data_IF_306930735894
#
_entry.id   IF_306930735894
#
_cell.length_a   1.000
_cell.length_b   1.000
_cell.length_c   1.000
_cell.angle_alpha   90.00
_cell.angle_beta   90.00
_cell.angle_gamma   90.00
#
_symmetry.space_group_name_H-M   'P 1'
#
loop_
_entity.id
_entity.type
_entity.pdbx_description
1 polymer ?
#
# COMPACT_ATOMS: atom_id res chain seq x y z
N UNK A 1 22.42 36.02 14.66
CA UNK A 1 22.92 34.80 13.38
C UNK A 1 21.21 34.99 13.15
N UNK A 2 21.26 34.62 11.23
CA UNK A 2 20.04 34.49 10.93
C UNK A 2 19.62 33.40 11.29
N UNK A 3 18.55 32.81 11.66
CA UNK A 3 17.99 31.59 11.75
C UNK A 3 17.23 31.61 10.32
N UNK A 4 17.85 30.17 9.42
CA UNK A 4 17.55 30.17 8.41
C UNK A 4 15.69 29.73 8.56
N UNK A 5 15.14 30.47 8.32
CA UNK A 5 13.56 30.28 7.96
C UNK A 5 13.06 28.88 7.28
N UNK A 6 12.86 27.68 8.20
CA UNK A 6 12.23 26.61 8.05
C UNK A 6 10.71 26.90 7.29
N UNK A 7 10.45 26.15 6.24
CA UNK A 7 9.33 26.28 5.52
C UNK A 7 8.42 24.51 5.87
N UNK A 8 7.91 24.06 6.55
CA UNK A 8 7.69 22.67 7.09
C UNK A 8 5.92 22.81 5.98
N UNK A 9 5.61 22.37 4.79
CA UNK A 9 4.54 21.94 4.40
C UNK A 9 3.32 20.90 4.59
N UNK A 10 4.21 20.34 5.39
CA UNK A 10 3.52 18.92 5.86
C UNK A 10 3.08 18.50 4.67
N UNK A 11 3.62 18.59 3.83
CA UNK A 11 3.09 17.42 1.97
C UNK A 11 4.37 16.79 1.52
N UNK A 12 5.04 16.78 2.53
CA UNK A 12 6.69 16.00 2.36
C UNK A 12 7.44 16.59 1.48
N UNK A 13 7.80 17.78 1.81
CA UNK A 13 9.09 18.75 1.71
C UNK A 13 8.91 20.19 2.78
N UNK A 14 10.39 19.85 2.76
CA UNK A 14 10.73 21.72 3.60
C UNK A 14 11.51 22.38 2.75
N UNK A 15 10.94 23.72 2.62
CA UNK A 15 11.41 24.48 2.00
C UNK A 15 12.85 25.07 2.76
N UNK A 16 13.69 25.55 2.43
CA UNK A 16 14.57 26.57 3.03
C UNK A 16 14.81 27.69 1.91
N UNK A 17 15.99 28.86 2.85
CA UNK A 17 16.62 29.54 1.94
C UNK A 17 17.41 29.59 2.11
N UNK A 18 18.51 29.25 0.93
CA UNK A 18 19.76 28.85 0.69
C UNK A 18 20.83 30.18 0.84
N UNK A 19 21.42 30.00 1.02
CA UNK A 19 22.46 31.35 1.43
C UNK A 19 22.67 32.25 0.12
N UNK A 20 22.40 31.97 -1.09
CA UNK A 20 22.59 32.51 -2.22
C UNK A 20 20.80 33.19 -2.54
N UNK A 21 20.40 33.14 -1.17
CA UNK A 21 18.81 33.66 -1.29
C UNK A 21 17.40 32.83 -2.55
N UNK A 22 17.76 31.99 -2.98
CA UNK A 22 17.20 31.12 -3.96
C UNK A 22 16.42 29.79 -2.76
N UNK A 23 15.29 29.78 -3.29
CA UNK A 23 14.76 28.75 -2.54
C UNK A 23 15.03 27.32 -2.77
N UNK A 24 15.25 26.05 -1.42
CA UNK A 24 16.07 24.98 -1.84
C UNK A 24 14.58 24.21 -1.14
N UNK A 25 14.24 23.00 -1.78
CA UNK A 25 13.36 22.11 -1.45
C UNK A 25 13.89 21.05 -1.15
N UNK A 26 14.00 20.59 -0.30
CA UNK A 26 14.32 19.10 0.46
C UNK A 26 13.02 18.37 -0.04
N UNK A 27 12.64 17.65 -0.80
CA UNK A 27 11.59 16.84 -1.71
C UNK A 27 12.47 14.89 -1.80
N UNK A 28 11.74 14.71 -0.60
CA UNK A 28 12.32 13.05 -1.00
C UNK A 28 11.38 12.27 -1.62
N UNK A 29 11.68 11.43 -2.55
CA UNK A 29 10.87 10.19 -3.48
C UNK A 29 10.46 9.06 -2.63
N UNK A 30 9.41 8.96 -2.82
CA UNK A 30 9.01 7.89 -1.52
C UNK A 30 8.88 7.86 -0.90
N UNK A 31 8.42 8.91 0.08
CA UNK A 31 8.14 9.67 1.47
C UNK A 31 6.68 10.03 1.28
N UNK A 32 5.73 10.06 0.12
CA UNK A 32 4.31 10.22 0.15
C UNK A 32 3.53 9.59 -0.57
N UNK A 33 1.95 9.46 -0.54
CA UNK A 33 1.24 8.68 -1.25
C UNK A 33 1.01 8.52 -2.44
N UNK A 34 0.44 7.64 -3.10
CA UNK A 34 1.17 7.05 -4.25
C UNK A 34 2.13 7.97 -5.18
N UNK A 35 3.09 7.89 -4.24
CA UNK A 35 4.72 8.60 -4.72
C UNK A 35 4.58 7.30 -6.26
N UNK A 36 5.83 7.42 -6.91
CA UNK A 36 6.35 6.95 -8.15
C UNK A 36 7.90 7.70 -8.50
N UNK A 37 8.10 6.26 -7.62
CA UNK A 37 10.27 6.70 -8.29
C UNK A 37 10.60 6.48 -9.71
N UNK A 38 11.13 7.52 -9.94
CA UNK A 38 11.69 7.55 -11.55
C UNK A 38 12.48 6.82 -11.29
N UNK A 39 12.72 5.77 -11.97
CA UNK A 39 13.41 4.89 -12.52
C UNK A 39 13.96 4.89 -13.61
N UNK A 40 13.54 6.10 -14.41
CA UNK A 40 14.03 6.56 -15.95
C UNK A 40 15.00 7.54 -15.54
N UNK A 41 15.28 8.35 -14.59
CA UNK A 41 16.16 9.62 -14.28
C UNK A 41 17.55 9.11 -15.21
N UNK A 42 17.72 10.58 -16.06
CA UNK A 42 18.66 10.27 -17.12
C UNK A 42 18.57 9.90 -18.47
N UNK A 43 17.25 9.01 -18.66
CA UNK A 43 17.08 8.68 -20.33
C UNK A 43 16.31 10.06 -21.19
N UNK A 44 17.31 10.40 -21.66
CA UNK A 44 16.30 11.50 -22.70
C UNK A 44 15.50 10.90 -23.32
N UNK A 45 14.32 11.66 -23.53
CA UNK A 45 13.14 11.27 -24.13
C UNK A 45 12.03 12.49 -24.65
N UNK A 46 12.97 13.46 -25.45
CA UNK A 46 12.59 14.70 -25.79
C UNK A 46 10.62 14.81 -26.11
N UNK A 47 10.25 13.84 -26.37
CA UNK A 47 8.68 13.92 -26.40
C UNK A 47 7.81 14.38 -25.47
N UNK A 48 8.41 14.00 -24.03
CA UNK A 48 7.76 14.13 -22.99
C UNK A 48 8.15 15.44 -21.66
N UNK A 49 9.09 15.86 -22.31
CA UNK A 49 10.14 17.20 -21.28
C UNK A 49 8.90 18.24 -21.01
N UNK A 50 8.14 18.42 -21.74
CA UNK A 50 6.94 19.30 -21.41
C UNK A 50 5.93 19.10 -19.84
N UNK A 51 5.87 17.99 -20.00
CA UNK A 51 5.41 17.45 -18.67
C UNK A 51 5.21 17.37 -17.61
N UNK A 52 4.62 17.48 -16.24
CA UNK A 52 5.11 17.31 -15.42
C UNK A 52 3.46 16.94 -14.16
N UNK A 53 4.29 15.67 -13.47
CA UNK A 53 3.42 15.63 -12.41
C UNK A 53 3.69 16.42 -11.62
N UNK A 54 2.34 16.77 -11.14
CA UNK A 54 2.32 18.32 -9.66
C UNK A 54 1.57 17.49 -8.96
N UNK A 55 1.73 17.26 -7.62
CA UNK A 55 1.17 16.61 -6.25
C UNK A 55 0.71 18.13 -5.56
N UNK A 56 -0.35 17.94 -4.53
CA UNK A 56 -1.48 18.61 -3.65
C UNK A 56 -1.16 17.85 -2.76
N UNK A 57 -2.38 18.49 -1.63
CA UNK A 57 -2.99 17.56 -0.53
C UNK A 57 -3.00 15.65 -1.26
N UNK A 58 -2.75 14.75 0.01
CA UNK A 58 -2.45 13.99 -0.61
C UNK A 58 -2.40 13.52 -1.62
N UNK A 59 -3.81 12.36 -1.80
CA UNK A 59 -3.83 11.59 -3.02
C UNK A 59 -3.98 13.07 -4.65
N UNK A 60 -4.18 13.95 -4.30
CA UNK A 60 -4.52 14.46 -5.57
C UNK A 60 -3.54 14.73 -6.28
N UNK A 61 -3.37 14.66 -7.52
CA UNK A 61 -2.42 14.62 -8.35
C UNK A 61 -2.62 15.66 -10.17
N UNK A 62 -2.12 16.12 -10.70
CA UNK A 62 -2.73 15.95 -11.75
C UNK A 62 -1.05 16.36 -12.60
N UNK A 63 -1.10 16.57 -14.16
CA UNK A 63 -0.50 16.15 -15.17
C UNK A 63 -0.55 18.00 -15.62
N UNK A 64 0.44 18.95 -16.04
CA UNK A 64 0.53 20.08 -16.22
C UNK A 64 1.41 20.06 -17.11
N UNK A 65 1.35 21.37 -18.31
CA UNK A 65 2.88 21.56 -19.31
C UNK A 65 3.44 22.86 -18.98
N UNK A 66 4.85 22.62 -19.26
CA UNK A 66 5.17 23.56 -18.71
C UNK A 66 4.74 25.11 -19.51
N UNK A 67 4.61 25.99 -19.29
CA UNK A 67 4.19 26.88 -20.15
C UNK A 67 5.03 28.71 -19.80
N UNK A 68 6.09 28.01 -18.83
CA UNK A 68 7.04 29.11 -18.42
C UNK A 68 8.19 29.49 -18.78
N UNK A 69 8.52 28.45 -19.58
CA UNK A 69 10.07 28.77 -20.31
C UNK A 69 11.69 28.20 -19.10
N UNK A 70 11.00 28.47 -18.03
CA UNK A 70 12.04 27.83 -16.71
C UNK A 70 12.32 26.64 -16.69
N UNK A 71 13.55 26.16 -16.31
CA UNK A 71 13.64 24.63 -15.90
C UNK A 71 13.14 24.66 -14.67
N UNK A 72 12.19 23.42 -14.77
CA UNK A 72 11.28 22.64 -13.70
C UNK A 72 12.12 21.45 -13.70
N UNK A 73 12.21 21.30 -12.51
CA UNK A 73 12.76 19.56 -12.02
C UNK A 73 11.98 19.05 -10.82
N UNK A 74 12.10 18.04 -11.04
CA UNK A 74 11.70 16.93 -9.66
C UNK A 74 11.84 17.59 -8.42
N UNK A 75 10.93 18.20 -7.45
CA UNK A 75 10.97 18.65 -6.32
C UNK A 75 10.75 20.12 -6.08
N UNK A 76 11.00 20.70 -6.92
CA UNK A 76 10.32 22.25 -7.45
C UNK A 76 8.86 22.69 -6.96
N UNK A 77 8.64 23.63 -6.09
CA UNK A 77 7.72 24.34 -5.89
C UNK A 77 6.89 24.92 -7.01
N UNK A 78 5.94 24.84 -7.58
CA UNK A 78 4.86 25.15 -8.82
C UNK A 78 4.06 26.17 -8.88
N UNK A 79 3.86 27.47 -9.30
CA UNK A 79 2.38 27.70 -9.40
C UNK A 79 1.72 26.74 -10.91
N UNK A 80 0.49 26.74 -10.93
CA UNK A 80 -0.08 26.13 -11.63
C UNK A 80 -1.13 26.52 -11.99
N UNK A 81 -2.03 26.56 -12.80
CA UNK A 81 -3.47 26.88 -13.50
C UNK A 81 -4.46 26.24 -12.91
N UNK A 82 -5.41 26.95 -12.26
CA UNK A 82 -6.48 26.39 -11.56
C UNK A 82 -7.83 26.27 -12.56
N UNK A 83 -8.99 26.01 -12.36
CA UNK A 83 -9.89 26.25 -12.91
C UNK A 83 -10.91 28.08 -12.47
N UNK A 84 -10.23 27.98 -11.57
CA UNK A 84 -10.38 29.79 -10.72
C UNK A 84 -9.33 29.97 -10.17
N UNK A 85 -8.58 31.00 -10.61
CA UNK A 85 -7.38 31.81 -9.70
C UNK A 85 -6.04 30.78 -10.19
N UNK A 86 -4.90 30.53 -9.61
CA UNK A 86 -4.08 29.53 -9.28
C UNK A 86 -3.88 28.82 -7.92
N UNK A 87 -3.21 27.59 -8.07
CA UNK A 87 -2.93 26.50 -7.18
C UNK A 87 -1.22 26.45 -7.18
N UNK A 88 -0.88 26.16 -5.79
CA UNK A 88 0.91 25.54 -5.63
C UNK A 88 0.97 24.26 -5.23
N UNK A 89 1.42 23.61 -5.63
CA UNK A 89 1.90 22.25 -5.89
C UNK A 89 2.91 22.12 -6.11
N UNK A 90 3.90 20.47 -5.65
CA UNK A 90 5.51 20.32 -5.66
C UNK A 90 5.18 19.33 -6.68
N UNK A 91 6.33 19.29 -7.90
CA UNK A 91 6.54 18.56 -8.85
C UNK A 91 7.11 17.23 -8.50
N UNK A 92 6.46 16.46 -8.89
CA UNK A 92 6.68 14.98 -8.47
C UNK A 92 7.62 14.06 -9.26
N UNK A 93 7.36 14.45 -10.35
CA UNK A 93 7.90 13.43 -11.75
C UNK A 93 7.94 14.32 -13.10
N UNK A 94 9.14 14.00 -13.80
CA UNK A 94 9.84 15.05 -15.11
C UNK A 94 9.75 14.13 -16.29
N UNK A 95 10.14 14.31 -17.58
CA UNK A 95 10.21 13.29 -18.76
C UNK A 95 9.84 12.05 -18.91
N UNK A 96 10.71 11.11 -19.30
CA UNK A 96 9.87 9.84 -19.75
C UNK A 96 8.84 9.06 -19.00
N UNK A 97 8.80 8.91 -17.57
CA UNK A 97 7.98 8.80 -16.68
C UNK A 97 6.94 9.06 -16.51
N UNK A 98 6.67 10.63 -16.96
CA UNK A 98 5.24 10.98 -16.94
C UNK A 98 4.53 10.56 -17.95
N UNK A 99 4.93 10.47 -19.03
CA UNK A 99 4.71 9.49 -20.54
C UNK A 99 3.85 8.05 -20.12
N UNK A 100 4.63 7.48 -19.47
CA UNK A 100 4.40 6.40 -18.81
C UNK A 100 3.16 6.69 -17.65
N UNK A 101 3.05 7.16 -17.06
CA UNK A 101 1.43 7.86 -16.16
C UNK A 101 0.82 8.23 -17.29
N UNK A 102 0.74 9.16 -17.99
CA UNK A 102 -0.08 9.46 -19.18
C UNK A 102 -0.63 8.09 -19.65
N UNK A 103 -0.19 7.00 -20.14
CA UNK A 103 -0.58 5.94 -20.48
C UNK A 103 -1.43 5.10 -19.50
N UNK A 104 -0.85 4.85 -18.06
CA UNK A 104 -1.56 4.17 -17.03
C UNK A 104 -2.90 5.40 -16.74
N UNK A 105 -3.00 5.99 -16.94
CA UNK A 105 -3.99 7.10 -16.76
C UNK A 105 -5.36 6.95 -17.98
N UNK A 106 -4.56 6.63 -18.89
CA UNK A 106 -5.13 6.42 -20.14
C UNK A 106 -5.64 7.95 -20.66
N UNK A 107 -4.85 8.62 -20.57
CA UNK A 107 -4.49 10.12 -21.04
C UNK A 107 -3.98 10.31 -22.11
N UNK A 108 -4.54 10.63 -23.54
CA UNK A 108 -3.92 11.03 -25.10
C UNK A 108 -3.29 12.43 -24.77
N UNK A 109 -2.46 12.65 -25.49
CA UNK A 109 -1.85 14.18 -25.18
C UNK A 109 -1.97 15.18 -26.20
N UNK A 110 -2.54 14.52 -27.39
CA UNK A 110 -3.16 15.11 -28.10
C UNK A 110 -4.54 15.76 -28.30
N UNK A 111 -4.97 14.76 -27.39
CA UNK A 111 -6.81 15.43 -26.90
C UNK A 111 -7.63 15.93 -25.70
N UNK A 112 -6.18 16.08 -24.65
CA UNK A 112 -6.52 15.90 -23.52
C UNK A 112 -6.18 17.70 -23.26
N UNK A 113 -6.78 18.64 -22.56
CA UNK A 113 -6.30 20.06 -22.32
C UNK A 113 -5.45 19.90 -21.26
N UNK A 114 -4.26 19.93 -21.56
CA UNK A 114 -3.26 20.36 -19.85
C UNK A 114 -2.95 22.18 -19.87
N UNK A 115 -3.40 21.86 -18.12
CA UNK A 115 -3.04 22.99 -17.65
C UNK A 115 -1.90 23.48 -17.66
N UNK A 116 -1.38 24.76 -17.64
CA UNK A 116 0.19 25.20 -17.35
C UNK A 116 0.73 25.08 -16.22
N UNK A 117 2.03 25.31 -16.43
CA UNK A 117 2.76 25.61 -15.10
C UNK A 117 3.35 27.16 -15.25
N UNK A 118 2.82 28.37 -14.40
CA UNK A 118 3.02 29.56 -14.60
C UNK A 118 4.40 30.05 -13.94
N UNK A 119 4.70 30.01 -13.33
CA UNK A 119 6.38 29.67 -12.60
C UNK A 119 6.70 28.93 -11.85
N UNK A 120 7.79 28.87 -11.26
CA UNK A 120 8.38 28.48 -9.94
C UNK A 120 7.62 29.41 -8.89
N UNK A 121 6.91 28.91 -7.57
CA UNK A 121 6.78 29.79 -6.02
C UNK A 121 7.58 30.84 -5.85
N UNK A 122 7.37 31.06 -5.32
CA UNK A 122 8.16 32.66 -4.47
C UNK A 122 7.96 32.76 -3.17
N UNK A 123 8.75 32.89 -2.76
CA UNK A 123 8.11 33.24 -0.83
C UNK A 123 6.95 33.49 -0.55
N UNK A 124 6.64 34.49 -0.95
CA UNK A 124 5.60 35.14 -0.99
C UNK A 124 4.42 34.01 -1.14
N UNK A 125 4.42 33.77 -2.05
CA UNK A 125 3.73 32.49 -2.35
C UNK A 125 3.71 31.10 -1.59
N UNK A 126 4.93 30.64 -1.02
CA UNK A 126 4.69 29.27 0.21
C UNK A 126 4.36 30.24 1.30
N UNK A 127 4.45 31.19 1.64
CA UNK A 127 3.98 32.03 2.99
C UNK A 127 2.60 31.86 3.01
N UNK A 128 1.80 32.22 1.81
CA UNK A 128 0.35 32.41 1.28
C UNK A 128 -0.28 30.86 1.69
N UNK A 129 0.45 30.13 0.99
CA UNK A 129 0.08 28.06 0.92
C UNK A 129 0.05 27.74 2.15
N UNK A 130 1.19 28.03 3.20
CA UNK A 130 1.15 28.01 4.69
C UNK A 130 0.15 28.26 5.63
N UNK A 131 -0.42 29.69 5.06
CA UNK A 131 -1.42 30.42 5.99
C UNK A 131 -2.56 29.77 5.40
N UNK A 132 -2.76 29.28 4.45
CA UNK A 132 -4.20 28.49 3.79
C UNK A 132 -4.05 27.04 4.07
N UNK A 133 -2.96 26.24 4.62
CA UNK A 133 -2.79 25.16 5.12
C UNK A 133 -2.57 25.10 6.60
N UNK A 134 -2.58 25.97 7.52
CA UNK A 134 -3.26 26.15 8.50
C UNK A 134 -4.32 25.98 9.31
N UNK A 135 -5.22 26.73 8.04
CA UNK A 135 -6.66 27.08 8.25
C UNK A 135 -7.45 25.59 8.45
N UNK A 136 -7.30 24.65 7.69
CA UNK A 136 -7.52 23.54 6.82
C UNK A 136 -8.41 22.47 8.36
N UNK A 137 -7.26 22.58 9.20
CA UNK A 137 -7.69 21.56 10.18
C UNK A 137 -8.67 22.14 10.72
N UNK A 138 -8.82 23.61 11.33
CA UNK A 138 -10.14 24.18 12.10
C UNK A 138 -11.32 24.33 11.07
N UNK A 139 -11.71 24.74 10.03
CA UNK A 139 -12.46 24.60 9.02
C UNK A 139 -13.02 23.25 9.30
N UNK A 140 -11.90 22.08 8.51
CA UNK A 140 -12.84 20.96 8.74
C UNK A 140 -13.77 20.88 10.02
N UNK A 141 -12.96 20.78 11.16
CA UNK A 141 -13.71 20.90 12.51
C UNK A 141 -15.59 21.63 12.22
N UNK A 142 -15.22 22.89 11.87
CA UNK A 142 -16.16 23.60 11.94
C UNK A 142 -17.52 23.05 11.08
N UNK A 143 -16.69 23.09 10.13
CA UNK A 143 -17.45 22.50 9.13
C UNK A 143 -18.10 21.08 9.17
N UNK A 144 -17.83 20.44 10.30
CA UNK A 144 -18.64 19.15 10.55
C UNK A 144 -19.59 19.35 11.33
N UNK A 145 -19.45 20.67 12.14
CA UNK A 145 -20.52 21.02 13.35
C UNK A 145 -21.61 21.70 12.63
N UNK A 146 -21.28 22.41 11.51
CA UNK A 146 -21.99 23.16 10.38
C UNK A 146 -23.49 21.70 9.96
N UNK A 147 -22.51 20.78 9.52
CA UNK A 147 -23.18 19.80 8.39
C UNK A 147 -24.43 18.95 9.54
N UNK A 148 -23.58 18.72 10.61
CA UNK A 148 -24.67 18.31 11.85
C UNK A 148 -25.64 19.21 12.72
N UNK A 149 -25.56 20.54 12.68
CA UNK A 149 -26.45 21.47 12.62
C UNK A 149 -27.78 21.46 11.80
N UNK A 150 -27.07 21.33 10.70
CA UNK A 150 -28.09 20.96 9.44
C UNK A 150 -28.86 19.22 9.02
N UNK A 151 -28.37 18.65 10.14
CA UNK A 151 -28.65 17.34 9.95
C UNK A 151 -28.64 16.60 8.78
N UNK A 152 -27.42 16.54 8.43
CA UNK A 152 -27.60 16.06 6.95
C UNK A 152 -26.53 14.77 7.14
N UNK A 153 -26.87 13.57 6.64
CA UNK A 153 -26.57 12.69 6.54
C UNK A 153 -25.12 12.30 5.65
N UNK A 154 -24.49 13.34 6.46
CA UNK A 154 -22.88 13.26 5.31
C UNK A 154 -22.01 13.25 6.47
N UNK A 155 -20.68 13.15 5.90
CA UNK A 155 -19.93 13.24 6.94
C UNK A 155 -18.42 13.88 5.84
N UNK A 156 -17.89 15.01 6.52
CA UNK A 156 -17.08 15.45 6.14
C UNK A 156 -15.87 14.99 6.25
N UNK A 157 -14.92 14.40 5.41
CA UNK A 157 -13.71 13.78 5.97
C UNK A 157 -12.02 14.62 5.84
N UNK A 158 -11.99 15.21 4.63
CA UNK A 158 -11.04 16.26 4.87
C UNK A 158 -10.98 17.98 4.24
N UNK A 159 -10.77 18.45 4.17
CA UNK A 159 -10.59 20.22 3.64
C UNK A 159 -8.89 20.24 3.34
N UNK A 160 -9.13 20.80 1.83
CA UNK A 160 -8.23 21.23 0.66
C UNK A 160 -8.40 22.77 0.26
N UNK A 161 -7.65 23.48 0.83
CA UNK A 161 -7.62 24.62 0.29
C UNK A 161 -6.67 25.07 -0.98
N UNK A 162 -6.77 25.77 -1.87
CA UNK A 162 -6.33 26.33 -3.07
C UNK A 162 -4.91 26.90 -3.11
N UNK A 163 -3.87 26.87 -3.29
CA UNK A 163 -2.81 27.81 -2.51
C UNK A 163 -3.02 29.12 -2.62
N UNK A 164 -3.71 29.76 -3.38
CA UNK A 164 -4.06 31.23 -3.24
C UNK A 164 -5.38 31.30 -2.09
N UNK A 165 -5.38 30.78 -1.47
CA UNK A 165 -6.88 30.57 -0.48
C UNK A 165 -8.23 31.23 -0.64
N UNK A 166 -8.26 31.10 -2.06
CA UNK A 166 -9.64 32.06 -2.64
C UNK A 166 -10.94 30.81 -2.47
N UNK A 167 -10.68 29.17 -2.67
CA UNK A 167 -11.06 28.51 -2.81
C UNK A 167 -10.54 27.51 -1.70
N UNK A 168 -12.00 26.26 -1.30
CA UNK A 168 -11.40 25.05 -0.92
C UNK A 168 -12.67 23.71 -1.24
N UNK A 169 -11.71 22.75 -1.68
CA UNK A 169 -12.86 21.61 -1.88
C UNK A 169 -12.85 20.82 -0.49
N UNK A 170 -14.50 20.33 -0.01
CA UNK A 170 -14.38 19.92 0.63
C UNK A 170 -14.57 18.44 0.51
N UNK A 171 -14.08 17.23 0.92
CA UNK A 171 -14.17 16.08 0.82
C UNK A 171 -15.31 15.49 1.36
N UNK A 172 -16.68 14.53 1.09
CA UNK A 172 -17.29 14.31 2.02
C UNK A 172 -17.46 12.67 1.73
N UNK A 173 -18.12 11.95 2.53
CA UNK A 173 -18.70 10.52 2.53
C UNK A 173 -20.62 10.57 2.76
N UNK A 174 -20.95 10.26 1.98
CA UNK A 174 -22.45 9.84 2.09
C UNK A 174 -22.87 8.74 1.38
N UNK A 175 -23.84 8.08 2.01
CA UNK A 175 -24.19 6.48 1.78
C UNK A 175 -25.25 6.87 0.03
N UNK A 176 -25.87 8.12 0.41
CA UNK A 176 -26.73 8.27 -0.72
C UNK A 176 -26.81 10.06 -1.40
N UNK A 177 -27.44 10.34 -2.14
CA UNK A 177 -27.52 11.84 -2.66
C UNK A 177 -27.70 12.45 -1.26
N UNK A 178 -27.36 13.82 -1.19
CA UNK A 178 -27.64 15.13 -0.06
C UNK A 178 -27.85 15.97 -1.05
N UNK A 179 -28.62 16.75 -0.38
CA UNK A 179 -29.18 18.09 -0.83
C UNK A 179 -28.53 19.30 0.07
N UNK A 180 -27.08 19.38 -0.87
CA UNK A 180 -25.98 20.08 -0.48
C UNK A 180 -26.18 21.88 -0.41
N UNK A 181 -27.30 22.40 -1.05
CA UNK A 181 -27.81 24.33 -1.42
C UNK A 181 -27.59 24.67 0.28
N UNK A 182 -28.29 24.27 1.28
CA UNK A 182 -28.29 25.06 2.24
C UNK A 182 -26.93 25.13 2.79
N UNK A 183 -26.17 23.70 2.99
CA UNK A 183 -24.63 24.15 3.38
C UNK A 183 -23.78 25.06 2.74
N UNK A 184 -23.88 24.81 1.49
CA UNK A 184 -22.58 25.77 0.73
C UNK A 184 -22.97 26.89 0.85
N UNK A 185 -24.21 27.68 0.93
CA UNK A 185 -24.53 28.83 1.26
C UNK A 185 -23.67 29.32 2.65
N UNK A 186 -24.28 28.32 4.02
CA UNK A 186 -23.50 28.55 5.50
C UNK A 186 -22.16 28.96 5.03
N UNK A 187 -21.76 27.61 4.25
CA UNK A 187 -20.14 27.55 4.32
C UNK A 187 -19.36 28.62 3.76
N UNK A 188 -20.12 29.07 2.56
CA UNK A 188 -19.70 30.48 1.83
C UNK A 188 -19.73 31.79 2.70
N UNK A 189 -20.79 31.86 3.90
CA UNK A 189 -20.69 32.86 4.43
C UNK A 189 -20.17 32.71 5.77
N UNK A 190 -19.50 31.65 6.39
CA UNK A 190 -19.01 31.56 7.28
C UNK A 190 -17.54 31.60 6.84
N UNK A 191 -17.33 31.12 5.73
CA UNK A 191 -15.28 30.86 5.19
C UNK A 191 -15.05 32.20 4.70
N UNK A 192 -16.14 32.84 4.13
CA UNK A 192 -15.95 33.31 3.25
C UNK A 192 -15.03 33.26 1.94
N UNK A 193 -15.24 31.98 1.68
CA UNK A 193 -14.55 30.98 0.05
C UNK A 193 -15.18 30.56 -0.62
N UNK A 194 -14.96 30.97 -2.12
CA UNK A 194 -15.44 29.47 -2.80
C UNK A 194 -15.43 28.28 -2.32
N UNK A 195 -16.84 27.56 -2.63
CA UNK A 195 -16.79 26.07 -1.58
C UNK A 195 -17.06 25.37 -3.07
N UNK A 196 -16.41 24.12 -3.00
CA UNK A 196 -16.15 23.30 -3.95
C UNK A 196 -16.43 21.59 -2.88
N UNK A 197 -17.60 21.22 -3.66
CA UNK A 197 -18.49 19.78 -2.30
C UNK A 197 -17.61 18.59 -3.45
N UNK A 198 -16.75 17.70 -2.97
CA UNK A 198 -15.95 16.52 -3.88
C UNK A 198 -16.25 15.03 -3.01
N UNK A 199 -17.50 14.54 -3.51
CA UNK A 199 -17.63 13.30 -2.90
C UNK A 199 -16.53 11.76 -3.07
N UNK A 200 -16.01 11.95 -1.95
CA UNK A 200 -15.11 10.56 -2.00
C UNK A 200 -16.08 9.05 -1.46
N UNK A 201 -15.35 8.11 -1.60
CA UNK A 201 -15.64 6.69 -1.24
C UNK A 201 -15.35 6.09 -0.29
N UNK A 202 -15.61 5.69 1.12
CA UNK A 202 -14.80 4.91 2.46
C UNK A 202 -13.50 4.41 2.26
N UNK A 203 -13.08 4.09 1.05
CA UNK A 203 -11.65 3.46 0.66
C UNK A 203 -10.67 4.53 0.58
N UNK A 204 -10.95 5.32 -0.45
CA UNK A 204 -10.15 6.42 -0.54
C UNK A 204 -10.27 7.63 0.35
N UNK A 205 -11.17 7.78 1.52
CA UNK A 205 -11.13 8.67 2.41
C UNK A 205 -9.87 7.64 3.53
N UNK A 206 -9.97 6.37 3.75
CA UNK A 206 -9.19 5.44 4.43
C UNK A 206 -7.72 5.61 3.60
N UNK A 207 -7.35 5.64 3.15
CA UNK A 207 -6.22 5.94 1.60
C UNK A 207 -5.33 7.22 2.08
N UNK A 208 -7.17 8.56 2.14
CA UNK A 208 -6.38 9.95 2.54
C UNK A 208 -6.12 9.70 4.22
N UNK A 209 -6.34 8.92 5.08
CA UNK A 209 -5.73 9.04 6.20
C UNK A 209 -4.90 8.38 6.95
N UNK A 210 -4.59 7.20 6.07
CA UNK A 210 -3.83 6.33 5.81
C UNK A 210 -3.52 5.16 6.63
N UNK A 211 -2.07 4.42 6.99
CA UNK A 211 -1.98 4.03 8.34
C UNK A 211 -1.61 2.70 7.74
N UNK A 212 -1.67 1.33 8.50
CA UNK A 212 -1.45 0.11 8.73
C UNK A 212 -2.28 -0.87 8.13
N UNK A 213 -2.08 -1.76 7.55
CA UNK A 213 -3.20 -3.04 6.90
C UNK A 213 -2.80 -4.11 8.52
N UNK A 214 -3.43 -5.04 8.19
CA UNK A 214 -3.50 -6.29 9.01
C UNK A 214 -2.04 -7.29 8.66
N UNK A 215 -1.80 -7.24 7.55
CA UNK A 215 -0.55 -7.42 7.26
C UNK A 215 0.88 -6.77 7.54
N UNK A 216 0.60 -5.56 8.18
CA UNK A 216 1.70 -4.66 9.07
C UNK A 216 2.48 -3.96 8.21
N UNK A 217 2.02 -3.90 6.91
CA UNK A 217 2.24 -2.67 5.95
C UNK A 217 1.30 -1.37 5.71
N UNK A 218 1.77 -0.72 4.97
CA UNK A 218 0.80 0.58 4.61
C UNK A 218 -0.45 0.12 4.01
N UNK A 219 -1.56 0.78 4.18
CA UNK A 219 -2.69 0.95 3.49
C UNK A 219 -2.30 0.55 1.57
N UNK A 220 -2.96 -0.15 0.96
CA UNK A 220 -2.53 -0.32 -0.20
C UNK A 220 -3.32 0.87 -1.37
N UNK A 221 -4.11 1.86 -0.87
CA UNK A 221 -5.07 2.67 -1.18
C UNK A 221 -4.60 4.10 -0.63
N UNK A 222 -3.55 3.87 0.13
CA UNK A 222 -2.41 4.94 0.17
C UNK A 222 -1.17 4.93 -0.03
N UNK A 223 -0.47 3.91 -0.35
CA UNK A 223 0.67 3.57 -1.28
C UNK A 223 0.72 3.49 -2.81
N UNK A 224 -0.24 2.59 -3.64
CA UNK A 224 0.19 2.49 -5.11
C UNK A 224 -1.18 2.28 -5.52
N UNK A 225 -2.77 1.94 -5.21
CA UNK A 225 -3.91 2.04 -5.42
C UNK A 225 -4.30 3.39 -5.99
N UNK A 226 -4.39 3.66 -7.29
CA UNK A 226 -4.53 4.63 -7.70
C UNK A 226 -6.04 4.70 -8.02
N UNK A 227 -6.31 3.68 -8.84
CA UNK A 227 -7.88 2.87 -9.23
C UNK A 227 -8.64 2.40 -8.29
N UNK A 228 -9.65 2.88 -7.78
CA UNK A 228 -10.57 2.12 -7.23
C UNK A 228 -11.38 0.93 -7.71
N UNK A 229 -11.27 0.01 -8.04
CA UNK A 229 -12.08 -0.93 -8.63
C UNK A 229 -12.79 -1.84 -7.94
N UNK A 230 -14.27 -2.20 -7.79
CA UNK A 230 -15.09 -3.35 -7.25
C UNK A 230 -14.57 -4.45 -6.63
N UNK A 231 -14.48 -4.85 -5.65
CA UNK A 231 -13.72 -6.09 -5.37
C UNK A 231 -14.81 -6.87 -5.14
N UNK A 232 -15.34 -8.34 -6.05
CA UNK A 232 -15.82 -9.39 -5.77
C UNK A 232 -15.52 -10.35 -5.03
N UNK A 233 -16.05 -10.93 -4.02
CA UNK A 233 -16.49 -12.28 -3.66
C UNK A 233 -15.40 -13.44 -4.31
N UNK A 234 -15.31 -13.37 -5.77
CA UNK A 234 -14.83 -14.22 -6.44
C UNK A 234 -13.55 -14.21 -5.93
N UNK A 235 -12.73 -13.27 -6.32
CA UNK A 235 -10.97 -12.74 -6.24
C UNK A 235 -10.81 -13.92 -4.49
N UNK A 236 -11.67 -14.08 -3.98
CA UNK A 236 -11.51 -14.62 -2.05
C UNK A 236 -11.66 -15.95 -2.51
N UNK A 237 -12.88 -16.48 -3.37
CA UNK A 237 -13.18 -17.93 -3.67
C UNK A 237 -11.54 -18.41 -4.23
N UNK A 238 -11.27 -17.79 -5.21
CA UNK A 238 -10.17 -18.20 -6.49
C UNK A 238 -8.82 -18.06 -5.52
N UNK A 239 -8.89 -17.51 -4.35
CA UNK A 239 -7.66 -17.78 -3.48
C UNK A 239 -7.80 -18.91 -2.29
N UNK A 240 -9.04 -19.65 -2.37
CA UNK A 240 -9.14 -20.91 -1.60
C UNK A 240 -9.26 -19.97 0.40
N UNK A 241 -9.77 -18.76 -0.18
CA UNK A 241 -10.33 -18.31 1.72
C UNK A 241 -11.43 -18.06 2.08
N UNK A 242 -12.03 -18.36 3.43
CA UNK A 242 -12.91 -18.38 4.18
C UNK A 242 -13.90 -17.32 3.82
N UNK A 243 -15.23 -17.55 3.66
CA UNK A 243 -16.09 -15.84 3.06
C UNK A 243 -16.57 -15.29 4.48
N UNK A 244 -15.40 -15.16 5.71
CA UNK A 244 -15.30 -14.45 7.09
C UNK A 244 -15.60 -12.85 7.07
N UNK A 245 -16.59 -12.13 6.44
CA UNK A 245 -16.68 -10.73 6.68
C UNK A 245 -15.15 -9.99 6.96
N UNK A 246 -15.09 -10.49 8.50
CA UNK A 246 -14.14 -9.93 9.89
C UNK A 246 -12.80 -9.88 9.15
N UNK A 247 -12.20 -11.35 8.51
CA UNK A 247 -10.72 -11.47 7.40
C UNK A 247 -11.11 -11.12 6.63
N UNK A 248 -11.70 -10.96 5.85
CA UNK A 248 -11.65 -10.47 4.34
C UNK A 248 -12.06 -8.69 3.94
N UNK A 249 -12.51 -8.12 4.97
CA UNK A 249 -12.84 -6.64 5.39
C UNK A 249 -11.48 -5.85 5.24
N UNK A 250 -11.41 -4.88 4.99
CA UNK A 250 -10.07 -3.74 5.44
C UNK A 250 -10.84 -2.66 6.12
N UNK A 251 -9.43 -1.49 6.35
CA UNK A 251 -9.76 -0.51 7.09
C UNK A 251 -11.10 0.28 6.76
N UNK A 252 -10.88 0.30 5.35
CA UNK A 252 -12.51 0.84 5.04
C UNK A 252 -13.54 0.08 5.30
N UNK A 253 -13.46 -1.01 5.69
CA UNK A 253 -14.96 -1.56 5.79
C UNK A 253 -15.49 -2.75 4.43
N UNK A 254 -14.67 -2.18 3.60
CA UNK A 254 -15.09 -2.91 2.19
C UNK A 254 -13.63 -4.28 2.19
N UNK A 255 -14.28 -4.96 0.99
CA UNK A 255 -13.21 -6.06 0.69
C UNK A 255 -11.73 -5.49 1.06
N UNK A 256 -10.45 -6.37 1.37
CA UNK A 256 -8.77 -6.11 0.76
C UNK A 256 -9.03 -5.81 -0.61
N UNK A 257 -7.92 -4.71 -0.77
CA UNK A 257 -7.81 -4.66 -1.55
C UNK A 257 -6.30 -5.78 -2.57
N UNK A 258 -5.93 -6.08 -1.42
CA UNK A 258 -4.61 -7.37 -2.00
C UNK A 258 -5.17 -8.11 -2.84
N UNK A 259 -6.73 -8.27 -2.07
CA UNK A 259 -7.44 -9.73 -2.68
C UNK A 259 -7.38 -9.50 -4.38
N UNK A 260 -8.03 -8.59 -5.25
CA UNK A 260 -8.12 -8.18 -6.51
C UNK A 260 -6.79 -8.30 -6.92
N UNK A 261 -5.71 -7.76 -6.23
CA UNK A 261 -4.48 -7.17 -6.81
C UNK A 261 -3.70 -8.81 -6.86
N UNK A 262 -4.12 -9.80 -6.02
CA UNK A 262 -3.30 -11.04 -6.37
C UNK A 262 -4.04 -11.99 -7.03
N UNK A 263 -5.07 -11.62 -7.31
CA UNK A 263 -6.39 -12.60 -8.24
C UNK A 263 -5.76 -13.22 -8.76
N UNK A 264 -4.51 -12.16 -10.27
CA UNK A 264 -3.94 -12.95 -11.11
C UNK A 264 -3.15 -13.67 -11.30
N UNK A 265 -2.12 -13.58 -10.25
CA UNK A 265 -1.51 -14.35 -9.69
C UNK A 265 -2.06 -15.88 -9.24
N UNK A 266 -2.96 -15.53 -8.61
CA UNK A 266 -3.48 -17.10 -8.07
C UNK A 266 -4.25 -18.01 -8.86
N UNK A 267 -4.51 -17.25 -10.22
CA UNK A 267 -5.33 -17.71 -11.53
C UNK A 267 -4.68 -18.35 -11.83
N UNK A 268 -3.15 -17.90 -12.43
CA UNK A 268 -2.17 -18.60 -12.64
C UNK A 268 -1.77 -19.94 -11.88
N UNK A 269 -1.20 -19.88 -11.14
CA UNK A 269 -1.01 -20.91 -10.20
C UNK A 269 -1.88 -22.16 -10.37
N UNK A 270 -3.04 -21.98 -9.95
CA UNK A 270 -4.22 -22.41 -10.50
C UNK A 270 -4.46 -23.44 -11.82
N UNK A 271 -4.04 -22.39 -12.54
CA UNK A 271 -3.95 -23.11 -14.24
C UNK A 271 -3.17 -24.46 -14.40
N UNK A 272 -2.27 -24.08 -13.38
CA UNK A 272 -1.06 -25.59 -13.08
C UNK A 272 -1.39 -26.96 -12.48
N UNK A 273 -2.30 -26.18 -11.01
CA UNK A 273 -2.74 -27.59 -10.57
C UNK A 273 -3.54 -28.56 -10.80
N UNK A 274 -3.42 -29.73 -10.88
CA UNK A 274 -4.56 -30.60 -11.48
C UNK A 274 -5.50 -30.22 -10.57
N UNK A 275 -6.87 -30.80 -11.13
CA UNK A 275 -8.16 -30.63 -10.76
C UNK A 275 -8.54 -32.43 -10.18
N UNK A 276 -8.31 -32.79 -9.01
CA UNK A 276 -8.64 -33.66 -8.43
C UNK A 276 -10.16 -33.95 -8.13
N UNK A 277 -10.89 -34.73 -8.77
CA UNK A 277 -12.16 -35.03 -7.98
C UNK A 277 -12.32 -36.13 -7.19
N UNK A 278 -11.55 -37.12 -8.01
CA UNK A 278 -11.56 -38.74 -7.09
C UNK A 278 -10.68 -38.46 -6.45
N UNK A 279 -10.59 -39.47 -5.23
CA UNK A 279 -9.26 -40.03 -4.79
C UNK A 279 -8.12 -40.91 -5.48
N UNK A 280 -7.01 -40.32 -5.09
CA UNK A 280 -5.99 -40.84 -6.10
C UNK A 280 -5.46 -42.18 -5.10
N UNK A 281 -5.71 -43.53 -6.17
CA UNK A 281 -5.44 -44.24 -5.58
C UNK A 281 -3.56 -44.94 -6.11
N UNK A 282 -3.54 -45.59 -4.70
CA UNK A 282 -2.53 -46.24 -4.13
C UNK A 282 -2.24 -47.60 -3.66
N UNK A 283 -1.15 -48.25 -3.81
CA UNK A 283 -1.39 -49.98 -3.39
C UNK A 283 -1.69 -50.05 -1.78
N UNK A 284 -1.26 -49.25 -1.14
CA UNK A 284 -1.84 -48.98 0.30
C UNK A 284 -3.30 -48.05 0.36
N UNK A 285 -3.95 -47.51 -0.38
CA UNK A 285 -5.39 -47.45 -0.15
C UNK A 285 -5.31 -46.05 -0.81
N UNK A 286 -7.15 -45.34 -0.64
CA UNK A 286 -7.21 -44.40 -1.48
C UNK A 286 -6.76 -42.80 -0.77
N UNK A 287 -6.34 -42.07 -1.46
CA UNK A 287 -5.58 -40.89 -0.85
C UNK A 287 -6.48 -40.17 -1.29
N UNK A 288 -6.95 -39.12 -0.30
CA UNK A 288 -8.24 -38.01 -0.63
C UNK A 288 -7.27 -36.67 -0.01
N UNK A 289 -7.60 -35.81 -1.03
CA UNK A 289 -7.03 -34.15 -1.53
C UNK A 289 -8.17 -33.70 0.30
N UNK A 290 -7.45 -33.05 1.00
CA UNK A 290 -7.18 -32.45 2.26
C UNK A 290 -7.47 -30.94 1.89
N UNK A 291 -6.00 -30.07 1.58
CA UNK A 291 -6.09 -29.03 1.22
C UNK A 291 -4.74 -28.30 0.12
N UNK A 292 -4.99 -27.80 -0.62
CA UNK A 292 -4.24 -27.15 -1.41
C UNK A 292 -3.40 -25.76 -1.13
N UNK A 293 -2.42 -25.76 -1.44
CA UNK A 293 -1.47 -24.42 -0.88
C UNK A 293 -1.54 -24.23 -2.66
N UNK A 294 -1.98 -23.46 -2.99
CA UNK A 294 -1.89 -23.19 -4.69
C UNK A 294 -0.70 -22.20 -5.36
N UNK A 295 0.18 -21.45 -4.24
CA UNK A 295 1.28 -20.61 -4.27
C UNK A 295 2.41 -21.26 -4.85
N UNK A 296 2.61 -22.46 -3.28
CA UNK A 296 3.83 -23.57 -3.90
C UNK A 296 3.45 -24.30 -4.55
N UNK A 297 1.95 -24.67 -4.95
CA UNK A 297 1.44 -25.57 -5.72
C UNK A 297 1.85 -27.02 -4.98
N UNK A 298 1.60 -27.19 -3.56
CA UNK A 298 1.82 -28.25 -2.80
C UNK A 298 0.07 -28.49 -2.38
N UNK A 299 0.03 -30.11 -3.11
CA UNK A 299 -1.60 -30.12 -2.79
C UNK A 299 -1.04 -31.67 -1.36
N UNK A 300 -2.00 -31.22 -0.45
CA UNK A 300 -1.93 -32.42 0.58
C UNK A 300 -2.83 -33.45 0.46
N UNK A 301 -2.77 -34.55 0.75
CA UNK A 301 -3.33 -35.40 0.94
C UNK A 301 -3.64 -36.55 2.47
N UNK A 302 -4.42 -36.99 2.35
CA UNK A 302 -4.22 -37.96 3.54
C UNK A 302 -4.93 -39.18 3.29
N UNK A 303 -4.95 -40.69 3.84
CA UNK A 303 -5.56 -41.46 4.04
C UNK A 303 -7.01 -41.69 4.66
N UNK A 304 -6.91 -40.56 5.67
CA UNK A 304 -8.38 -40.84 6.36
C UNK A 304 -9.22 -39.16 5.86
N UNK A 305 -9.90 -38.89 5.39
CA UNK A 305 -11.12 -38.48 4.93
C UNK A 305 -11.62 -37.43 5.94
N UNK A 306 -11.38 -37.66 7.17
CA UNK A 306 -12.30 -37.01 8.16
C UNK A 306 -11.11 -36.47 9.58
N UNK A 307 -9.74 -37.05 9.28
CA UNK A 307 -8.48 -36.45 10.25
C UNK A 307 -7.86 -35.69 9.32
N UNK A 308 -7.38 -34.22 10.16
CA UNK A 308 -6.26 -33.42 9.36
C UNK A 308 -4.68 -33.87 9.77
N UNK A 309 -4.90 -34.68 10.46
CA UNK A 309 -3.88 -35.46 10.86
C UNK A 309 -3.09 -36.40 10.16
N UNK A 310 -1.76 -36.16 9.91
CA UNK A 310 -0.76 -37.12 8.80
C UNK A 310 -1.29 -36.90 7.10
N UNK A 311 -0.97 -35.08 7.40
CA UNK A 311 -1.20 -34.88 6.04
C UNK A 311 0.14 -35.19 4.97
N UNK A 312 -0.22 -35.47 3.93
CA UNK A 312 1.15 -35.77 3.29
C UNK A 312 1.34 -34.86 1.73
N UNK A 313 1.93 -33.88 1.83
CA UNK A 313 2.28 -33.31 1.09
C UNK A 313 2.78 -33.23 -0.40
N UNK A 314 1.93 -33.56 -1.67
CA UNK A 314 3.12 -33.23 -3.26
C UNK A 314 2.80 -33.02 -3.83
N UNK A 315 3.91 -32.37 -4.77
CA UNK A 315 3.94 -31.53 -5.47
C UNK A 315 3.26 -31.47 -6.90
N UNK A 316 2.34 -30.60 -7.23
CA UNK A 316 1.64 -30.59 -8.38
C UNK A 316 2.04 -31.40 -9.75
N UNK A 317 3.22 -30.88 -9.80
CA UNK A 317 3.27 -32.04 -10.96
C UNK A 317 3.52 -33.47 -10.53
N UNK A 318 3.88 -34.27 -9.46
CA UNK A 318 3.84 -35.56 -9.14
C UNK A 318 2.25 -35.97 -8.77
N UNK A 319 1.40 -35.17 -9.01
CA UNK A 319 0.20 -35.28 -8.61
C UNK A 319 -0.63 -35.67 -10.08
N UNK A 320 0.06 -34.99 -11.10
CA UNK A 320 -0.25 -35.09 -12.66
C UNK A 320 0.18 -36.53 -13.04
N UNK A 321 1.72 -37.05 -12.55
CA UNK A 321 2.20 -38.36 -13.08
C UNK A 321 0.93 -39.53 -12.16
N UNK A 322 0.90 -39.42 -10.53
CA UNK A 322 0.31 -40.31 -10.56
C UNK A 322 -1.61 -40.23 -10.95
N UNK A 323 -2.23 -39.14 -11.26
CA UNK A 323 -3.26 -39.32 -12.22
C UNK A 323 -2.86 -40.40 -13.12
N UNK A 324 -1.94 -39.47 -13.80
CA UNK A 324 -1.92 -40.23 -15.14
C UNK A 324 -1.58 -41.99 -15.33
N UNK A 325 -0.86 -42.21 -13.62
CA UNK A 325 -0.41 -43.94 -13.61
C UNK A 325 -1.80 -44.66 -13.21
N UNK A 326 -2.41 -44.01 -12.45
CA UNK A 326 -3.96 -44.79 -12.22
C UNK A 326 -5.11 -44.37 -13.14
N UNK A 327 -5.05 -43.47 -14.31
CA UNK A 327 -5.62 -43.53 -15.43
C UNK A 327 -5.22 -45.11 -16.23
N UNK A 328 -3.63 -45.56 -16.58
CA UNK A 328 -3.73 -46.29 -17.17
C UNK A 328 -3.78 -47.97 -16.34
N UNK A 329 -4.37 -47.94 -14.87
CA UNK A 329 -4.61 -48.79 -13.86
C UNK A 329 -3.13 -49.05 -13.39
N UNK A 330 -2.20 -48.53 -13.18
CA UNK A 330 -1.17 -48.35 -12.56
C UNK A 330 -1.21 -47.91 -10.89
N UNK A 331 -0.73 -48.69 -9.68
CA UNK A 331 -0.95 -47.92 -8.13
C UNK A 331 0.35 -47.89 -8.02
N UNK A 332 0.69 -46.34 -7.70
CA UNK A 332 1.67 -45.98 -6.54
C UNK A 332 1.92 -46.78 -5.90
N UNK A 333 2.97 -47.03 -5.32
CA UNK A 333 3.02 -48.09 -3.88
C UNK A 333 2.74 -47.50 -2.74
N UNK A 334 2.95 -46.02 -2.56
CA UNK A 334 3.01 -45.48 -1.26
C UNK A 334 2.94 -43.86 -1.09
N UNK A 335 1.68 -43.01 -0.69
CA UNK A 335 2.40 -42.01 0.06
C UNK A 335 4.06 -41.57 0.93
N UNK A 336 4.03 -42.68 1.24
CA UNK A 336 4.95 -42.23 2.55
C UNK A 336 6.50 -42.64 2.43
N UNK A 337 6.52 -43.28 0.77
CA UNK A 337 7.94 -43.16 0.68
C UNK A 337 8.14 -41.54 -0.38
N UNK A 338 9.93 -41.09 -0.10
CA UNK A 338 10.62 -39.81 -0.46
C UNK A 338 9.72 -38.83 -1.32
N UNK A 339 8.86 -38.76 -0.62
CA UNK A 339 7.81 -37.23 -0.60
C UNK A 339 7.77 -35.57 0.49
N UNK A 340 8.86 -35.65 1.39
CA UNK A 340 9.13 -34.80 2.25
C UNK A 340 9.52 -33.67 1.15
N UNK A 341 8.75 -32.55 0.65
CA UNK A 341 9.05 -31.08 0.02
C UNK A 341 10.34 -31.00 1.21
N UNK A 342 11.44 -30.87 0.41
CA UNK A 342 12.76 -29.92 1.23
C UNK A 342 12.08 -28.62 1.21
N UNK A 343 11.65 -28.51 2.45
CA UNK A 343 11.21 -26.87 2.33
C UNK A 343 12.29 -26.17 2.30
N UNK A 344 12.53 -25.11 1.66
CA UNK A 344 13.09 -24.32 1.23
C UNK A 344 13.46 -23.55 2.38
N UNK A 345 15.21 -24.06 2.34
CA UNK A 345 15.89 -22.75 3.67
C UNK A 345 15.80 -21.45 3.20
N UNK A 346 14.92 -20.73 3.56
CA UNK A 346 14.93 -18.91 3.91
C UNK A 346 16.17 -19.16 4.15
N UNK A 347 17.39 -19.04 4.01
CA UNK A 347 18.29 -18.25 4.32
C UNK A 347 18.11 -16.77 4.35
N UNK A 348 17.78 -16.12 5.54
CA UNK A 348 17.38 -14.58 5.83
C UNK A 348 18.87 -13.66 5.22
N UNK A 349 18.47 -13.16 4.26
CA UNK A 349 20.10 -12.01 3.98
C UNK A 349 20.21 -11.38 4.65
N UNK A 350 19.22 -10.62 5.77
CA UNK A 350 19.60 -9.93 6.52
C UNK A 350 19.82 -10.30 8.31
N UNK A 351 20.91 -11.40 8.27
CA UNK A 351 20.80 -12.16 9.54
C UNK A 351 20.07 -12.46 10.24
N UNK A 352 20.35 -13.64 10.86
CA UNK A 352 19.64 -13.87 11.59
C UNK A 352 18.50 -13.47 13.05
N UNK A 353 17.74 -12.74 12.41
CA UNK A 353 17.09 -11.37 13.88
C UNK A 353 15.53 -12.42 14.44
N UNK A 354 16.15 -13.70 14.31
CA UNK A 354 15.52 -14.70 15.24
C UNK A 354 15.11 -13.92 16.38
N UNK A 355 13.82 -13.24 16.87
CA UNK A 355 13.23 -12.83 18.30
C UNK A 355 14.12 -13.63 19.46
N UNK A 356 14.13 -14.95 19.36
CA UNK A 356 14.73 -15.76 20.28
C UNK A 356 16.66 -16.11 20.10
N UNK A 357 16.99 -15.07 19.28
CA UNK A 357 18.85 -15.49 19.52
C UNK A 357 18.96 -14.92 20.56
N UNK A 358 19.01 -14.22 21.40
CA UNK A 358 19.12 -14.32 23.07
C UNK A 358 18.83 -15.16 24.51
N UNK A 359 17.95 -16.05 23.73
CA UNK A 359 17.30 -17.19 24.48
C UNK A 359 18.47 -17.99 24.48
N UNK A 360 19.00 -18.50 23.22
CA UNK A 360 20.11 -19.49 22.90
C UNK A 360 20.96 -19.34 23.95
N UNK A 361 21.72 -18.02 23.72
CA UNK A 361 22.61 -17.29 24.56
C UNK A 361 22.76 -17.86 26.16
N UNK A 362 21.35 -17.51 26.80
CA UNK A 362 20.60 -17.74 27.97
C UNK A 362 21.15 -19.61 28.27
N UNK A 363 20.44 -20.11 27.39
CA UNK A 363 20.35 -21.67 27.61
C UNK A 363 21.92 -22.47 27.61
N UNK A 364 23.24 -21.77 26.96
CA UNK A 364 24.61 -21.76 26.93
C UNK A 364 24.59 -21.45 28.05
N UNK A 365 24.87 -20.53 28.57
CA UNK A 365 25.04 -20.21 29.91
C UNK A 365 24.64 -21.07 31.36
N UNK A 366 23.25 -21.24 30.85
CA UNK A 366 22.50 -22.38 32.07
C UNK A 366 23.50 -23.45 32.17
N UNK A 367 23.35 -24.28 31.03
CA UNK A 367 24.67 -25.48 30.96
C UNK A 367 25.59 -25.71 31.58
N UNK A 368 26.53 -24.64 30.69
CA UNK A 368 27.90 -24.02 31.95
C UNK A 368 27.78 -23.94 32.93
N UNK A 369 26.94 -23.51 33.74
CA UNK A 369 26.90 -23.14 35.35
C UNK A 369 26.79 -24.80 36.04
N UNK A 370 25.73 -25.45 35.29
CA UNK A 370 25.33 -26.78 35.68
C UNK A 370 26.09 -27.86 35.65
N UNK A 371 27.04 -27.74 34.78
CA UNK A 371 28.26 -28.35 34.22
C UNK A 371 29.64 -28.44 35.65
N UNK A 372 29.62 -26.83 35.85
CA UNK A 372 30.77 -26.19 36.64
C UNK A 372 29.84 -26.60 38.03
N UNK A 373 28.87 -26.56 38.37
CA UNK A 373 28.12 -27.13 40.25
C UNK A 373 28.21 -28.69 39.90
N UNK A 374 28.41 -29.78 39.18
CA UNK A 374 28.66 -30.79 39.12
C UNK A 374 29.91 -31.46 39.26
N UNK A 375 30.83 -30.90 38.70
CA UNK A 375 32.36 -31.21 38.82
C UNK A 375 33.01 -30.58 40.39
N UNK A 376 31.85 -29.90 41.58
CA UNK A 376 32.34 -28.99 42.01
C UNK A 376 31.73 -30.47 43.45
N UNK A 377 31.02 -30.74 42.95
CA UNK A 377 30.62 -32.07 44.23
C UNK A 377 31.22 -33.63 43.69
N UNK A 378 31.96 -33.83 42.90
CA UNK A 378 32.61 -35.12 43.00
C UNK A 378 34.36 -34.88 43.73
N UNK A 379 34.72 -33.75 43.51
CA UNK A 379 35.89 -33.69 44.59
C UNK A 379 35.68 -33.49 45.93
N UNK A 380 34.73 -33.11 46.57
CA UNK A 380 34.59 -33.42 47.96
C UNK A 380 33.79 -34.45 48.83
N UNK A 381 33.79 -35.63 47.88
CA UNK A 381 33.49 -37.03 48.81
C UNK A 381 34.74 -38.38 48.48
N UNK A 382 36.21 -37.63 48.38
CA UNK A 382 37.26 -38.83 47.67
C UNK A 382 37.89 -38.53 48.83
N UNK A 383 37.93 -37.38 50.31
CA UNK A 383 38.54 -37.32 50.99
C UNK A 383 38.44 -37.31 52.78
N UNK A 384 37.44 -38.67 52.93
CA UNK A 384 36.97 -38.62 54.02
C UNK A 384 36.73 -40.53 54.17
N UNK A 385 37.87 -41.24 54.24
CA UNK A 385 38.12 -42.22 54.17
C UNK A 385 39.22 -43.51 54.09
N UNK A 386 40.08 -43.24 54.87
CA UNK A 386 41.16 -43.86 55.84
C UNK A 386 41.55 -42.91 57.04
#
# INVERSE_FOLDING_TARGET
MNESKKYDCSRGCVVERAESGELECTYRQGCCKLEVYDWLEGVNQEQYDEFFEVRFKNTRKGIYKNGSGQSVKTGDLVIVEAANGHDLGIVTLEGPIVGRQMKCKKINPETYEFKRIYRKAKLFDIERWQEAIAREHETMIRSRQIAAELGLEMKIGDVEFQGDGTKAIFYYIADGRVDFRQLIKVFAEEFRIRIEMKQIGARQEAGLIGGLGVCGRELCCSNYISSFQSITTSAARCQDLSLNPQKLAGQCGKLKCCLNYETAAYMDAQSRIPKVHNPLEFEDGLAYLMKTDILREIMYFSYDPQSLANLYPLYAEDVWDIIRMNRNGEKPASLKEDTAPVAPEFVSAVGDDAINRFDESRKKKKKKKKNRSNHGKRQTSKVQGE
#
